data_IF_271368818472
#
_entry.id   IF_271368818472
#
_cell.length_a   1.000
_cell.length_b   1.000
_cell.length_c   1.000
_cell.angle_alpha   90.00
_cell.angle_beta   90.00
_cell.angle_gamma   90.00
#
_symmetry.space_group_name_H-M   'P 1'
#
loop_
_entity.id
_entity.type
_entity.pdbx_description
1 polymer ?
#
# COMPACT_ATOMS: atom_id res chain seq x y z
N UNK A 1 -3.61 -13.64 -8.92
CA UNK A 1 -3.23 -13.82 -7.28
C UNK A 1 -3.75 -15.24 -7.05
N UNK A 2 -3.42 -16.45 -6.75
CA UNK A 2 -3.73 -17.77 -6.59
C UNK A 2 -3.85 -17.83 -5.24
N UNK A 3 -4.67 -19.08 -4.40
CA UNK A 3 -5.67 -19.10 -2.93
C UNK A 3 -4.05 -19.19 -2.32
N UNK A 4 -3.28 -19.38 -2.28
CA UNK A 4 -2.03 -19.68 -1.51
C UNK A 4 -1.53 -18.09 -0.92
N UNK A 5 -1.64 -17.34 -2.14
CA UNK A 5 -0.96 -15.98 -2.19
C UNK A 5 -1.85 -15.13 -1.25
N UNK A 6 -3.32 -15.43 -1.31
CA UNK A 6 -4.39 -14.48 -0.01
C UNK A 6 -3.62 -15.06 0.36
N UNK A 7 -3.70 -16.36 1.72
CA UNK A 7 -3.28 -16.69 2.58
C UNK A 7 -2.35 -16.17 3.32
N UNK A 8 -0.85 -16.13 2.44
CA UNK A 8 -0.12 -15.46 2.90
C UNK A 8 -0.13 -13.95 3.29
N UNK A 9 -0.80 -13.56 2.63
CA UNK A 9 -0.84 -11.82 2.41
C UNK A 9 -1.83 -11.49 3.62
N UNK A 10 -3.43 -12.56 3.88
CA UNK A 10 -3.69 -12.42 5.49
C UNK A 10 -2.86 -12.27 5.84
N UNK A 11 -1.96 -13.05 6.99
CA UNK A 11 -0.87 -13.60 7.65
C UNK A 11 0.30 -11.80 7.52
N UNK A 12 0.54 -11.88 6.42
CA UNK A 12 1.44 -10.36 6.36
C UNK A 12 0.16 -9.06 6.41
N UNK A 13 -0.69 -8.85 6.64
CA UNK A 13 -1.92 -7.80 6.80
C UNK A 13 -1.79 -7.99 8.45
N UNK A 14 -2.02 -9.01 8.72
CA UNK A 14 -2.29 -9.08 10.56
C UNK A 14 -1.30 -8.98 11.26
N UNK A 15 0.01 -8.80 10.61
CA UNK A 15 1.51 -8.38 11.76
C UNK A 15 1.12 -7.18 11.97
N UNK A 16 1.16 -7.07 13.32
CA UNK A 16 1.11 -5.83 14.78
C UNK A 16 1.71 -4.40 13.78
N UNK A 17 3.02 -4.59 13.45
CA UNK A 17 3.65 -3.79 12.87
C UNK A 17 2.95 -3.31 11.39
N UNK A 18 2.48 -4.15 10.37
CA UNK A 18 1.81 -3.80 9.67
C UNK A 18 0.46 -3.03 9.79
N UNK A 19 -0.59 -4.03 10.67
CA UNK A 19 -1.84 -3.48 11.22
C UNK A 19 -1.53 -1.90 11.88
N UNK A 20 -0.68 -1.76 12.62
CA UNK A 20 0.01 -0.41 12.75
C UNK A 20 0.27 0.79 12.03
N UNK A 21 0.44 0.22 11.29
CA UNK A 21 0.90 1.39 9.91
C UNK A 21 -0.10 1.25 8.71
N UNK A 22 -1.78 0.26 8.73
CA UNK A 22 -2.28 0.92 7.72
C UNK A 22 -4.34 1.35 8.53
N UNK A 23 -4.83 1.04 7.44
CA UNK A 23 -6.20 1.65 7.83
C UNK A 23 -7.18 0.24 8.33
N UNK A 24 -6.53 -0.65 8.36
CA UNK A 24 -7.30 -2.11 8.11
C UNK A 24 -7.19 -2.49 9.84
N UNK A 25 -8.30 -3.32 10.00
CA UNK A 25 -8.69 -3.46 12.00
C UNK A 25 -7.63 -4.32 11.98
N UNK A 26 -6.95 -4.60 13.18
CA UNK A 26 -6.05 -6.01 13.52
C UNK A 26 -7.18 -7.28 13.63
N UNK A 27 -8.56 -6.81 13.36
CA UNK A 27 -9.59 -8.04 13.54
C UNK A 27 -10.43 -8.28 12.30
N UNK A 28 -9.84 -7.69 11.18
CA UNK A 28 -10.07 -8.10 10.30
C UNK A 28 -10.35 -9.58 9.65
N UNK A 29 -11.75 -9.87 9.10
CA UNK A 29 -12.24 -11.47 8.96
C UNK A 29 -11.86 -11.63 7.25
N UNK A 30 -11.15 -13.10 7.31
CA UNK A 30 -10.50 -13.88 6.22
C UNK A 30 -11.66 -13.34 5.09
N UNK A 31 -12.77 -13.32 5.27
CA UNK A 31 -13.85 -13.26 4.32
C UNK A 31 -13.92 -11.78 3.84
N UNK A 32 -13.62 -11.05 4.60
CA UNK A 32 -13.66 -9.50 4.48
C UNK A 32 -12.43 -9.16 3.67
N UNK A 33 -11.72 -10.02 4.10
CA UNK A 33 -10.03 -9.49 3.04
C UNK A 33 -10.00 -9.83 2.03
N UNK A 34 -10.68 -11.29 1.54
CA UNK A 34 -10.25 -11.77 0.22
C UNK A 34 -11.25 -10.97 -0.76
N UNK A 35 -12.49 -10.59 -0.19
CA UNK A 35 -12.70 -9.58 -0.88
C UNK A 35 -12.76 -8.48 -1.50
N UNK A 36 -11.70 -7.70 -0.74
CA UNK A 36 -10.51 -6.64 -1.08
C UNK A 36 -10.03 -6.29 -2.36
N UNK A 37 -9.75 -8.12 -3.10
CA UNK A 37 -8.90 -8.60 -3.89
C UNK A 37 -9.94 -8.86 -4.73
N UNK A 38 -11.08 -8.79 -4.73
CA UNK A 38 -11.93 -9.16 -5.99
C UNK A 38 -12.10 -8.32 -6.96
N UNK A 39 -12.18 -6.96 -6.22
CA UNK A 39 -12.59 -5.90 -7.51
C UNK A 39 -11.76 -5.01 -8.07
N UNK A 40 -11.71 -4.67 -9.07
CA UNK A 40 -11.16 -3.69 -10.08
C UNK A 40 -10.22 -2.96 -9.74
N UNK A 41 -8.86 -3.58 -8.63
CA UNK A 41 -7.77 -3.33 -8.54
C UNK A 41 -6.86 -3.87 -8.79
N UNK A 42 -5.56 -3.04 -9.07
CA UNK A 42 -4.54 -4.05 -9.56
C UNK A 42 -3.80 -4.30 -8.98
N UNK A 43 -3.32 -5.96 -8.35
CA UNK A 43 -2.83 -6.38 -7.11
C UNK A 43 -1.48 -6.98 -7.48
N UNK A 44 -1.00 -6.61 -7.03
CA UNK A 44 1.19 -7.13 -7.13
C UNK A 44 1.36 -8.21 -6.24
N UNK A 45 2.46 -9.05 -6.11
CA UNK A 45 3.02 -9.57 -4.99
C UNK A 45 4.27 -9.82 -5.23
N UNK A 46 5.08 -9.13 -4.32
CA UNK A 46 6.39 -9.91 -4.79
C UNK A 46 6.88 -10.64 -4.05
N UNK A 47 7.68 -12.07 -4.99
CA UNK A 47 7.70 -13.57 -4.48
C UNK A 47 9.41 -13.47 -4.26
N UNK A 48 10.10 -14.10 -3.37
CA UNK A 48 11.18 -14.70 -3.63
C UNK A 48 11.63 -16.11 -4.91
N UNK A 49 12.70 -16.36 -5.23
CA UNK A 49 12.47 -17.59 -6.22
C UNK A 49 12.05 -18.90 -5.72
N UNK A 50 12.04 -19.23 -3.98
CA UNK A 50 11.85 -20.12 -3.55
C UNK A 50 9.84 -20.24 -3.27
N UNK A 51 9.26 -19.10 -3.57
CA UNK A 51 7.73 -19.01 -3.84
C UNK A 51 7.47 -18.11 -2.50
N UNK A 52 8.09 -17.75 -1.57
CA UNK A 52 7.91 -16.53 -0.36
C UNK A 52 7.32 -15.50 -0.63
N UNK A 53 6.64 -15.12 -0.13
CA UNK A 53 5.96 -14.04 -0.28
C UNK A 53 6.47 -12.70 0.44
N UNK A 54 7.12 -11.52 -0.35
CA UNK A 54 7.77 -10.70 0.70
C UNK A 54 7.19 -9.18 0.36
N UNK A 55 5.92 -9.18 0.14
CA UNK A 55 5.43 -7.63 0.09
C UNK A 55 4.19 -7.80 -0.98
N UNK A 56 3.07 -6.72 -0.73
CA UNK A 56 2.13 -6.58 -1.23
C UNK A 56 1.94 -5.55 -2.04
N UNK A 57 1.51 -4.95 -3.45
CA UNK A 57 1.61 -3.89 -4.12
C UNK A 57 -0.08 -3.74 -4.45
N UNK A 58 -1.06 -2.76 -3.87
CA UNK A 58 -2.35 -2.48 -4.57
C UNK A 58 -2.44 -1.27 -5.13
N UNK A 59 -3.02 -1.30 -6.22
CA UNK A 59 -3.70 -0.14 -7.07
C UNK A 59 -5.09 -0.01 -7.02
N UNK A 60 -5.45 0.97 -6.63
CA UNK A 60 -7.19 1.33 -6.52
C UNK A 60 -7.02 2.45 -7.46
N UNK A 61 -8.10 2.18 -8.94
CA UNK A 61 -8.51 3.12 -9.99
C UNK A 61 -9.87 3.23 -9.93
N UNK A 62 -10.36 4.07 -10.61
CA UNK A 62 -11.87 4.82 -10.39
C UNK A 62 -12.33 4.77 -11.74
N UNK A 63 -13.80 4.42 -12.17
CA UNK A 63 -14.28 4.35 -13.80
C UNK A 63 -14.73 5.85 -13.39
N UNK A 64 -14.91 6.87 -12.68
CA UNK A 64 -15.56 7.98 -12.59
C UNK A 64 -14.44 9.00 -13.37
N UNK A 65 -15.29 9.45 -14.70
CA UNK A 65 -15.05 10.16 -15.56
C UNK A 65 -13.89 11.01 -15.42
N UNK A 66 -14.47 12.11 -14.23
CA UNK A 66 -13.52 13.07 -13.42
C UNK A 66 -12.40 12.51 -12.55
N UNK A 67 -12.62 11.15 -12.58
CA UNK A 67 -10.66 10.80 -11.36
C UNK A 67 -10.44 9.75 -12.12
N UNK A 68 -10.70 9.44 -13.12
CA UNK A 68 -9.99 8.36 -14.10
C UNK A 68 -8.26 8.54 -14.34
N UNK A 69 -8.39 9.72 -14.07
CA UNK A 69 -6.68 10.16 -14.53
C UNK A 69 -5.96 10.09 -12.97
N UNK A 70 -6.45 9.48 -11.98
CA UNK A 70 -5.68 9.64 -10.76
C UNK A 70 -5.63 7.79 -9.75
N UNK A 71 -5.22 7.50 -9.30
CA UNK A 71 -5.04 5.89 -8.42
C UNK A 71 -4.70 6.64 -7.39
N UNK A 72 -5.36 5.61 -6.06
CA UNK A 72 -4.28 5.24 -4.90
C UNK A 72 -3.81 4.40 -4.72
N UNK A 73 -2.63 4.30 -4.12
CA UNK A 73 -2.28 2.66 -3.82
C UNK A 73 -1.47 2.50 -2.65
N UNK A 74 -1.31 1.69 -2.17
CA UNK A 74 -0.73 0.81 -1.08
C UNK A 74 0.37 0.29 -0.75
N UNK A 75 1.39 0.09 -0.17
CA UNK A 75 2.24 -0.76 -0.38
C UNK A 75 2.39 -1.49 1.31
N UNK A 76 2.59 -2.66 1.48
CA UNK A 76 2.94 -3.91 2.19
C UNK A 76 4.30 -4.73 2.40
N UNK A 77 4.69 -5.05 3.38
CA UNK A 77 6.31 -5.63 2.95
C UNK A 77 6.08 -6.52 4.16
N UNK A 78 6.38 -7.19 4.20
CA UNK A 78 6.61 -8.49 5.17
C UNK A 78 7.56 -7.92 6.60
N UNK A 79 7.25 -8.03 8.19
CA UNK A 79 8.12 -8.15 8.99
C UNK A 79 10.04 -8.28 8.69
N UNK A 80 9.87 -9.91 7.91
CA UNK A 80 11.13 -10.25 7.55
C UNK A 80 11.55 -10.01 6.63
N UNK A 81 11.31 -9.25 5.91
CA UNK A 81 11.23 -8.76 4.38
C UNK A 81 11.81 -7.40 4.41
N UNK A 82 11.65 -6.48 5.26
CA UNK A 82 12.16 -5.25 5.93
C UNK A 82 13.60 -5.20 5.38
N UNK A 83 13.95 -4.00 4.74
CA UNK A 83 15.44 -3.48 5.03
C UNK A 83 16.03 -4.20 3.65
N UNK A 84 15.55 -5.14 2.57
CA UNK A 84 15.83 -5.55 1.77
C UNK A 84 15.73 -4.99 0.24
N UNK A 85 14.94 -3.83 0.05
CA UNK A 85 14.85 -2.98 -1.11
C UNK A 85 13.53 -3.37 -1.66
N UNK A 86 12.77 -4.73 -0.60
CA UNK A 86 11.18 -4.60 -1.27
C UNK A 86 10.44 -3.67 -1.63
N UNK A 87 10.20 -2.87 -0.87
CA UNK A 87 9.68 -1.51 -0.60
C UNK A 87 9.97 -0.45 -2.26
N UNK A 88 11.20 -0.24 -2.23
CA UNK A 88 11.66 0.42 -3.20
C UNK A 88 11.29 -0.48 -4.54
N UNK A 89 11.64 -1.82 -4.75
CA UNK A 89 11.39 -2.47 -5.94
C UNK A 89 9.65 -2.51 -5.95
N UNK A 90 8.85 -2.58 -5.21
CA UNK A 90 7.33 -2.30 -5.29
C UNK A 90 6.97 -1.04 -5.93
N UNK A 91 7.60 -0.17 -5.48
CA UNK A 91 7.73 1.81 -5.80
C UNK A 91 8.02 1.47 -7.81
N UNK A 92 9.24 1.02 -7.79
CA UNK A 92 9.66 1.04 -9.14
C UNK A 92 8.64 0.10 -10.17
N UNK A 93 8.08 -0.67 -10.07
CA UNK A 93 6.89 -1.59 -10.26
C UNK A 93 5.99 -0.64 -10.44
N UNK A 94 5.41 -0.23 -9.83
CA UNK A 94 4.53 0.37 -9.55
C UNK A 94 4.42 1.68 -10.33
N UNK A 95 5.42 2.36 -10.68
CA UNK A 95 5.44 3.74 -11.57
C UNK A 95 6.09 3.23 -12.95
N UNK A 96 6.33 2.34 -13.07
CA UNK A 96 6.57 1.76 -14.60
C UNK A 96 5.03 1.03 -14.90
N UNK A 97 4.24 0.07 -14.23
CA UNK A 97 2.76 0.21 -14.82
C UNK A 97 1.97 0.84 -14.69
N UNK A 98 1.87 2.46 -14.55
CA UNK A 98 1.20 2.76 -13.98
C UNK A 98 1.32 4.04 -15.09
N UNK A 99 2.93 4.47 -15.50
CA UNK A 99 3.03 5.47 -17.02
C UNK A 99 2.64 4.11 -18.26
N UNK A 100 3.13 3.09 -18.02
CA UNK A 100 2.83 2.38 -19.12
C UNK A 100 1.43 1.45 -19.80
N UNK A 101 0.93 1.12 -18.89
CA UNK A 101 -0.70 0.80 -18.53
C UNK A 101 -1.35 1.28 -18.20
N UNK A 102 -1.76 2.16 -17.76
CA UNK A 102 -2.80 3.05 -17.32
C UNK A 102 -2.44 4.19 -17.64
N UNK A 103 -1.62 5.17 -18.39
CA UNK A 103 -1.58 6.39 -18.39
C UNK A 103 -1.87 7.22 -17.54
N UNK A 104 -1.77 7.41 -16.07
CA UNK A 104 -2.07 8.07 -15.31
C UNK A 104 -1.54 9.54 -15.01
N UNK A 105 -2.20 10.55 -14.72
CA UNK A 105 -1.18 12.25 -14.59
C UNK A 105 -1.09 12.14 -12.87
N UNK A 106 -1.99 11.01 -11.93
CA UNK A 106 -1.72 11.26 -10.64
C UNK A 106 -1.57 9.87 -10.07
N UNK A 107 -0.77 10.10 -9.08
CA UNK A 107 -0.73 9.16 -7.99
C UNK A 107 -1.01 9.69 -6.46
N UNK A 108 -1.74 9.02 -5.56
CA UNK A 108 -1.39 9.17 -4.42
C UNK A 108 -1.91 8.01 -3.16
N UNK A 109 -1.19 8.85 -1.80
CA UNK A 109 -1.24 7.59 -1.09
C UNK A 109 -1.82 8.40 0.22
N UNK A 110 -1.58 8.04 1.24
CA UNK A 110 -2.14 8.22 2.55
C UNK A 110 -1.15 7.46 3.07
N UNK A 111 0.00 8.06 4.42
CA UNK A 111 0.35 6.95 5.38
C UNK A 111 0.70 7.88 6.68
N UNK A 112 0.82 6.88 7.97
CA UNK A 112 1.07 7.74 9.27
C UNK A 112 1.77 8.49 8.96
N UNK A 113 1.65 9.48 9.97
CA UNK A 113 2.95 10.54 10.24
C UNK A 113 3.79 10.15 10.94
N UNK A 114 3.96 9.12 11.64
CA UNK A 114 5.25 8.26 12.35
C UNK A 114 5.84 7.23 11.66
N UNK A 115 5.25 7.25 10.03
CA UNK A 115 6.00 6.09 9.53
C UNK A 115 7.29 6.67 8.99
N UNK A 116 8.09 6.99 9.12
CA UNK A 116 9.46 7.88 8.94
C UNK A 116 10.00 7.02 7.76
N UNK A 117 10.07 5.84 7.86
CA UNK A 117 10.61 4.94 6.85
C UNK A 117 10.11 4.84 5.26
N UNK A 118 8.20 5.26 5.56
CA UNK A 118 7.72 4.80 4.39
C UNK A 118 7.58 6.21 3.64
N UNK A 119 7.71 7.42 4.54
CA UNK A 119 7.62 8.90 3.94
C UNK A 119 9.09 9.24 3.36
N UNK A 120 10.59 8.58 3.93
CA UNK A 120 11.54 8.94 3.07
C UNK A 120 11.17 8.13 1.70
N UNK A 121 10.73 6.44 1.74
CA UNK A 121 10.69 6.08 1.08
C UNK A 121 9.75 6.84 -0.50
N UNK A 122 8.64 7.35 0.08
CA UNK A 122 7.81 8.28 -0.95
C UNK A 122 8.53 9.06 -1.53
N UNK A 123 9.36 10.08 -0.74
CA UNK A 123 10.02 11.45 -1.38
C UNK A 123 10.65 10.81 -2.02
N UNK A 124 11.66 9.98 -1.79
CA UNK A 124 12.74 9.40 -3.00
C UNK A 124 12.16 9.42 -4.08
N UNK A 125 11.05 8.79 -3.79
CA UNK A 125 9.93 8.52 -5.64
C UNK A 125 9.77 9.87 -6.23
N UNK A 126 9.79 11.11 -5.82
CA UNK A 126 9.33 12.05 -6.16
C UNK A 126 8.03 12.27 -5.40
N UNK A 127 7.14 11.80 -4.68
CA UNK A 127 5.81 12.65 -3.63
C UNK A 127 6.46 13.34 -2.79
N UNK A 128 5.33 14.40 -2.77
CA UNK A 128 5.25 15.55 -2.16
C UNK A 128 3.67 15.00 -1.42
N UNK A 129 4.04 16.03 -0.02
CA UNK A 129 3.09 16.47 0.87
C UNK A 129 2.15 17.58 0.53
N UNK A 130 0.79 16.72 0.58
CA UNK A 130 -0.09 18.12 0.18
C UNK A 130 -0.71 18.39 1.45
N UNK A 131 -1.09 17.37 2.59
CA UNK A 131 -1.68 18.02 3.71
C UNK A 131 -1.35 17.31 4.74
N UNK A 132 -2.30 17.31 6.14
CA UNK A 132 -1.75 16.43 7.33
C UNK A 132 -3.46 16.49 7.37
N UNK A 133 -3.59 15.28 8.18
CA UNK A 133 -5.46 14.85 8.46
C UNK A 133 -5.14 14.68 10.08
N UNK A 134 -4.81 15.51 10.75
CA UNK A 134 -4.65 15.38 12.56
C UNK A 134 -5.69 14.45 13.20
N UNK A 135 -4.74 13.94 14.08
CA UNK A 135 -5.55 12.43 14.58
C UNK A 135 -6.83 11.99 14.37
N UNK A 136 -6.34 11.48 12.94
CA UNK A 136 -7.29 10.88 12.11
C UNK A 136 -7.05 9.16 12.20
N UNK A 137 -6.80 8.85 12.74
CA UNK A 137 -6.51 7.31 13.32
C UNK A 137 -5.85 6.74 14.62
N UNK A 138 -6.68 6.01 15.44
CA UNK A 138 -6.49 5.58 16.56
C UNK A 138 -5.50 3.91 16.70
N UNK A 139 -3.89 3.94 16.76
CA UNK A 139 -3.47 3.31 17.05
C UNK A 139 -3.02 2.86 18.42
N UNK A 140 -3.44 1.70 19.22
CA UNK A 140 -2.62 1.51 20.17
C UNK A 140 -3.37 2.73 21.65
N UNK A 141 -4.13 3.46 21.80
CA UNK A 141 -4.80 4.49 22.10
C UNK A 141 -4.21 5.38 22.19
N UNK A 142 -3.52 5.82 21.20
CA UNK A 142 -2.50 6.78 20.45
C UNK A 142 -3.58 7.66 19.14
N UNK A 143 -3.84 8.36 18.95
CA UNK A 143 -4.02 9.53 17.80
C UNK A 143 -3.24 9.81 16.92
N UNK A 144 -2.78 9.24 15.82
CA UNK A 144 -2.13 9.51 14.35
C UNK A 144 -2.43 9.98 13.61
N UNK A 145 -1.81 10.98 12.90
CA UNK A 145 -1.85 12.20 11.60
C UNK A 145 -1.59 11.19 10.54
N UNK A 146 -2.87 11.54 9.32
CA UNK A 146 -2.18 10.79 8.23
C UNK A 146 -1.70 12.06 7.83
N UNK A 147 -0.40 11.60 7.15
CA UNK A 147 -0.14 12.61 5.82
C UNK A 147 -0.55 12.21 4.60
N UNK A 148 -0.52 13.03 3.60
CA UNK A 148 -1.74 12.74 2.49
C UNK A 148 -0.46 13.43 1.43
N UNK A 149 0.01 12.45 0.65
CA UNK A 149 1.33 12.51 -0.41
C UNK A 149 0.92 12.48 -2.64
N UNK A 150 1.20 12.97 -3.31
CA UNK A 150 1.25 12.50 -4.49
C UNK A 150 2.29 12.78 -5.04
N UNK A 151 2.26 12.08 -6.20
CA UNK A 151 3.04 12.08 -7.45
C UNK A 151 1.96 12.53 -8.75
N UNK A 152 2.44 14.05 -9.11
CA UNK A 152 1.70 14.27 -10.43
C UNK A 152 2.63 14.57 -11.71
#
# INVERSE_FOLDING_TARGET
MCSADLSTLYDIYTEKEVVNNNRYSPDIKREKFDLMFNDSQHNFVAVETGGEVFGHLGIITTEKPRLKHSASFGIVVAKASRGKGVGRFLMEHLLSYCENELDLARLELEVHANNKAALALYKSFGFEIEGTKRKAVLVEDELIDIVMMSRV
#
